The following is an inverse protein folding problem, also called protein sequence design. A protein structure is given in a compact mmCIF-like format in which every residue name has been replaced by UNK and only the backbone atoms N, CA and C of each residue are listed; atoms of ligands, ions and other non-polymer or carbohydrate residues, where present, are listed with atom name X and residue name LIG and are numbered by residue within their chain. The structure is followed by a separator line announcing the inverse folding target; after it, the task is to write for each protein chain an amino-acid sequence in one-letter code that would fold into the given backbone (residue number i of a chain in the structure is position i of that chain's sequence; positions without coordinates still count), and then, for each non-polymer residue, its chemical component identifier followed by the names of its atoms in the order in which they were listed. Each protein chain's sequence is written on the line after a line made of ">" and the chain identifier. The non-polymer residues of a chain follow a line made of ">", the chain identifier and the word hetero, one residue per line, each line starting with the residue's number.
data_IF_301483201043
#
_entry.id   IF_301483201043
#
_cell.length_a   1.000
_cell.length_b   1.000
_cell.length_c   1.000
_cell.angle_alpha   90.00
_cell.angle_beta   90.00
_cell.angle_gamma   90.00
#
_symmetry.space_group_name_H-M   'P 1'
#
loop_
_entity.id
_entity.type
_entity.pdbx_description
1 polymer ?
#
# COMPACT_ATOMS: atom_id res chain seq x y z
N UNK A 1 1.10 -3.78 16.64
CA UNK A 1 2.16 -2.96 16.06
C UNK A 1 2.41 -4.19 14.82
N UNK A 2 1.21 -4.07 13.74
CA UNK A 2 0.65 -5.05 12.55
C UNK A 2 2.71 -4.41 11.60
N UNK A 3 3.18 -5.21 11.28
CA UNK A 3 4.07 -5.51 10.81
C UNK A 3 3.89 -4.76 8.78
N UNK A 4 2.61 -4.88 8.54
CA UNK A 4 2.79 -4.50 7.33
C UNK A 4 2.80 -2.47 7.38
N UNK A 5 2.26 -2.16 8.53
CA UNK A 5 2.97 -0.21 8.88
C UNK A 5 4.37 -0.65 8.62
N UNK A 6 5.21 -1.67 9.16
CA UNK A 6 6.68 -1.18 9.21
C UNK A 6 7.09 -1.32 8.04
N UNK A 7 6.35 -2.16 6.99
CA UNK A 7 6.61 -2.25 5.19
C UNK A 7 6.46 -0.95 3.86
N UNK A 8 5.78 -0.62 5.04
CA UNK A 8 5.04 1.00 4.08
C UNK A 8 5.75 1.55 4.80
N UNK A 9 6.38 2.12 5.47
CA UNK A 9 7.20 2.83 6.07
C UNK A 9 8.51 2.42 5.70
N UNK A 10 9.12 1.59 5.81
CA UNK A 10 9.92 1.15 4.75
C UNK A 10 10.27 1.67 3.20
N UNK A 11 9.40 0.81 2.64
CA UNK A 11 9.19 1.62 1.20
C UNK A 11 8.63 3.05 1.04
N UNK A 12 8.43 3.40 1.85
CA UNK A 12 8.42 5.28 1.59
C UNK A 12 9.57 6.17 1.97
N UNK A 13 10.08 5.39 3.28
CA UNK A 13 11.88 5.66 3.68
C UNK A 13 12.88 5.46 2.78
N UNK A 14 12.83 4.47 2.18
CA UNK A 14 13.92 4.47 0.65
C UNK A 14 15.04 3.95 1.52
N UNK A 15 15.51 3.77 2.79
CA UNK A 15 16.40 2.71 3.23
C UNK A 15 16.85 1.41 2.69
N UNK A 16 16.96 1.02 1.68
CA UNK A 16 17.42 0.16 1.04
C UNK A 16 16.67 -1.02 -0.21
N UNK A 17 15.51 -0.19 -0.41
CA UNK A 17 14.53 -0.75 -1.86
C UNK A 17 14.59 0.76 -2.34
N UNK A 18 14.86 0.29 -3.94
CA UNK A 18 14.24 1.48 -5.02
C UNK A 18 13.21 2.36 -4.85
N UNK A 19 13.34 3.98 -4.94
CA UNK A 19 12.41 3.93 -4.37
C UNK A 19 11.06 4.30 -5.63
N UNK A 20 10.16 3.63 -5.18
CA UNK A 20 9.06 3.07 -6.11
C UNK A 20 7.55 3.06 -5.57
N UNK A 21 6.80 4.70 -6.19
CA UNK A 21 5.64 5.48 -5.24
C UNK A 21 4.85 4.26 -5.66
N UNK A 22 4.91 3.70 -6.60
CA UNK A 22 3.40 2.37 -7.07
C UNK A 22 3.36 1.70 -5.98
N UNK A 23 4.55 0.72 -5.75
CA UNK A 23 5.05 -0.04 -4.74
C UNK A 23 4.40 0.44 -3.35
N UNK A 24 4.67 1.84 -3.01
CA UNK A 24 4.52 2.07 -1.66
C UNK A 24 3.11 2.48 -1.24
N UNK A 25 2.65 3.29 -2.50
CA UNK A 25 0.80 3.06 -2.63
C UNK A 25 0.26 2.10 -2.09
N UNK A 26 0.52 0.61 -3.24
CA UNK A 26 0.13 -0.37 -2.20
C UNK A 26 0.16 -0.71 -1.53
N UNK A 27 1.16 -1.09 -1.04
CA UNK A 27 1.11 -1.44 0.81
C UNK A 27 0.43 -0.77 1.39
N UNK A 28 0.47 0.40 1.42
CA UNK A 28 0.13 1.72 2.29
C UNK A 28 -1.65 1.33 1.63
N UNK A 29 -2.09 0.89 0.95
CA UNK A 29 -3.53 0.69 0.80
C UNK A 29 -4.16 -0.35 1.34
N UNK A 30 -3.10 -1.51 0.76
CA UNK A 30 -3.61 -2.57 1.44
C UNK A 30 -3.48 -2.50 2.96
N UNK A 31 -2.80 -1.91 3.88
CA UNK A 31 -3.05 -2.00 5.18
C UNK A 31 -4.15 -0.43 5.48
N UNK A 32 -4.53 0.34 4.64
CA UNK A 32 -5.60 0.93 4.75
C UNK A 32 -7.00 0.38 4.90
N UNK A 33 -7.11 -0.63 4.60
CA UNK A 33 -7.90 -1.94 4.00
C UNK A 33 -8.37 -2.72 5.11
N UNK A 34 -7.27 -2.90 5.70
CA UNK A 34 -6.88 -3.90 6.83
C UNK A 34 -7.29 -2.70 8.40
N UNK A 35 -7.85 -1.48 7.99
CA UNK A 35 -8.49 -1.05 9.71
C UNK A 35 -7.06 -0.29 10.10
N UNK A 36 -5.91 -0.10 8.88
CA UNK A 36 -4.68 0.75 9.94
C UNK A 36 -5.55 2.42 9.16
N UNK A 37 -5.42 3.07 10.05
CA UNK A 37 -6.50 4.53 9.94
C UNK A 37 -5.14 5.30 9.76
N UNK A 38 -4.08 5.38 10.19
CA UNK A 38 -2.78 5.83 9.89
C UNK A 38 -2.20 5.93 8.45
N UNK A 39 -2.45 4.56 7.66
CA UNK A 39 -2.09 4.30 6.59
C UNK A 39 -3.38 5.56 5.31
N UNK A 40 -4.34 5.56 6.02
CA UNK A 40 -5.38 6.08 4.96
C UNK A 40 -4.70 7.51 4.63
N UNK A 41 -4.05 8.32 5.93
CA UNK A 41 -3.58 9.58 5.32
C UNK A 41 -2.26 9.42 4.40
N UNK A 42 -1.51 8.55 4.74
CA UNK A 42 -0.64 8.00 4.13
C UNK A 42 -0.92 8.13 2.96
N UNK A 43 -1.92 6.87 2.09
CA UNK A 43 -2.21 7.41 1.11
C UNK A 43 -2.19 8.39 -0.17
N UNK A 44 -2.93 9.30 0.99
CA UNK A 44 -3.01 10.69 -0.02
C UNK A 44 -1.81 11.49 -0.42
N UNK A 45 -0.78 11.35 0.56
CA UNK A 45 0.54 12.04 0.42
C UNK A 45 1.36 11.46 -0.89
N UNK A 46 1.01 9.60 -0.89
CA UNK A 46 1.64 8.70 -1.81
C UNK A 46 1.02 9.17 -2.79
N UNK A 47 0.22 9.18 -3.52
CA UNK A 47 -1.03 9.39 -4.21
C UNK A 47 -0.28 10.62 -4.45
N UNK A 48 0.18 11.86 -4.74
CA UNK A 48 0.20 13.27 -5.06
C UNK A 48 1.76 13.13 -6.05
N UNK A 49 2.88 11.80 -6.03
CA UNK A 49 3.37 11.44 -7.07
C UNK A 49 2.74 10.28 -8.34
N UNK A 50 1.65 10.24 -7.88
CA UNK A 50 1.28 9.10 -8.84
C UNK A 50 0.42 9.92 -9.96
N UNK A 51 0.71 9.44 -11.05
CA UNK A 51 -0.51 9.10 -12.42
C UNK A 51 -1.55 8.47 -11.91
N UNK A 52 -3.11 8.89 -11.89
CA UNK A 52 -4.21 8.50 -12.52
C UNK A 52 -4.51 6.87 -12.70
N UNK A 53 -3.12 6.60 -13.72
CA UNK A 53 -3.50 5.27 -14.18
C UNK A 53 -2.32 4.26 -12.90
N UNK A 54 -1.52 4.92 -12.60
CA UNK A 54 -0.84 4.29 -12.10
C UNK A 54 -1.54 4.03 -9.98
N UNK A 55 -2.24 4.75 -10.12
CA UNK A 55 -3.02 5.11 -8.91
C UNK A 55 -4.38 3.18 -8.78
N UNK A 56 -4.90 3.63 -10.21
CA UNK A 56 -5.72 2.58 -10.33
C UNK A 56 -5.57 1.30 -10.63
N UNK A 57 -3.97 1.37 -11.14
CA UNK A 57 -3.78 -0.12 -11.76
C UNK A 57 -3.48 -0.67 -9.93
N UNK A 58 -2.68 -0.11 -9.09
CA UNK A 58 -2.40 -0.33 -7.19
C UNK A 58 -3.40 -0.31 -6.54
N UNK A 59 -4.53 0.62 -6.84
CA UNK A 59 -6.07 -0.01 -6.31
C UNK A 59 -6.32 -1.35 -6.70
N UNK A 60 -6.39 -1.85 -7.85
CA UNK A 60 -6.62 -2.90 -8.29
C UNK A 60 -5.91 -4.18 -7.97
N UNK A 61 -5.10 -4.03 -7.86
CA UNK A 61 -3.50 -4.90 -7.26
C UNK A 61 -4.13 -5.17 -5.33
N UNK A 62 -3.86 -3.98 -5.12
CA UNK A 62 -4.13 -3.89 -3.66
C UNK A 62 -5.87 -4.69 -3.24
N UNK A 63 -7.20 -4.16 -3.94
CA UNK A 63 -8.14 -5.12 -3.90
C UNK A 63 -7.83 -6.64 -4.11
N UNK A 64 -6.98 -7.01 -4.99
CA UNK A 64 -6.97 -8.15 -5.58
C UNK A 64 -6.45 -9.10 -4.75
N UNK A 65 -5.16 -8.48 -3.90
CA UNK A 65 -4.63 -9.00 -3.30
C UNK A 65 -5.18 -9.22 -1.60
N UNK A 66 -6.13 -8.27 -1.43
CA UNK A 66 -7.43 -8.81 0.08
C UNK A 66 -8.16 -9.62 -0.19
N UNK A 67 -8.83 -10.10 -1.88
CA UNK A 67 -9.50 -11.01 -2.06
C UNK A 67 -8.87 -12.04 -1.85
N UNK A 68 -7.70 -12.47 -2.37
CA UNK A 68 -7.01 -13.77 -2.44
C UNK A 68 -6.65 -13.82 -0.87
N UNK A 69 -5.74 -12.80 -0.17
CA UNK A 69 -5.48 -13.20 1.42
C UNK A 69 -6.79 -13.69 2.51
N UNK A 70 -7.79 -13.30 2.04
CA UNK A 70 -9.16 -13.12 2.27
C UNK A 70 -9.26 -14.92 2.33
N UNK A 71 -9.08 -15.75 1.00
CA UNK A 71 -9.33 -16.90 0.25
C UNK A 71 -8.07 -17.86 1.04
N UNK A 72 -7.10 -17.37 1.64
CA UNK A 72 -6.04 -18.24 1.74
C UNK A 72 -6.41 -18.74 3.11
N UNK A 73 -6.85 -18.60 4.13
CA UNK A 73 -7.25 -19.13 5.01
C UNK A 73 -7.97 -20.11 5.15
N UNK A 74 -7.62 -21.67 4.67
CA UNK A 74 -8.19 -22.91 4.30
C UNK A 74 -7.10 -24.09 5.83
#
# INVERSE_FOLDING_TARGET
>A
MHAQHNLGVLYHRGKGVDHDPVRAYFWVKVAALQGDEVAGETVASVAEDLTAEQIQAADAQADAWMKKARNGVR
#
